data_IF_103389646571
#
_entry.id   IF_103389646571
#
_cell.length_a   1.000
_cell.length_b   1.000
_cell.length_c   1.000
_cell.angle_alpha   90.00
_cell.angle_beta   90.00
_cell.angle_gamma   90.00
#
_symmetry.space_group_name_H-M   'P 1'
#
loop_
_entity.id
_entity.type
_entity.pdbx_description
1 polymer ?
#
# COMPACT_ATOMS: atom_id res chain seq x y z
N UNK A 1 -25.51 -34.43 17.21
CA UNK A 1 -25.43 -33.81 15.64
C UNK A 1 -24.99 -32.52 16.17
N UNK A 2 -23.95 -32.17 15.76
CA UNK A 2 -23.67 -30.47 15.36
C UNK A 2 -24.40 -29.89 14.46
N UNK A 3 -24.90 -28.60 14.40
CA UNK A 3 -25.80 -27.71 13.69
C UNK A 3 -24.76 -27.03 12.35
N UNK A 4 -23.07 -27.05 13.08
CA UNK A 4 -22.58 -26.85 12.12
C UNK A 4 -21.52 -28.15 11.11
N UNK A 5 -21.35 -27.32 10.12
CA UNK A 5 -20.52 -28.25 9.06
C UNK A 5 -19.57 -27.60 8.28
N UNK A 6 -18.20 -27.86 7.61
CA UNK A 6 -17.37 -27.56 7.36
C UNK A 6 -17.80 -26.45 6.22
N UNK A 7 -17.09 -25.34 6.30
CA UNK A 7 -17.45 -24.09 5.35
C UNK A 7 -17.13 -24.32 3.51
N UNK A 8 -16.16 -25.65 3.87
CA UNK A 8 -15.34 -25.76 2.50
C UNK A 8 -16.52 -26.38 1.16
N UNK A 9 -17.83 -26.96 2.45
CA UNK A 9 -19.15 -27.28 1.41
C UNK A 9 -19.60 -26.29 1.03
N UNK A 10 -19.84 -25.11 1.13
CA UNK A 10 -20.18 -23.90 0.64
C UNK A 10 -19.34 -22.72 -0.01
N UNK A 11 -18.23 -22.23 0.67
CA UNK A 11 -17.91 -21.25 0.27
C UNK A 11 -16.65 -21.62 0.64
N UNK A 12 -15.70 -22.44 -0.11
CA UNK A 12 -13.99 -22.46 0.09
C UNK A 12 -13.29 -21.65 -0.15
N UNK A 13 -13.78 -20.23 -0.44
CA UNK A 13 -12.60 -18.93 -1.05
C UNK A 13 -13.26 -18.21 -0.03
N UNK A 14 -12.71 -18.02 0.96
CA UNK A 14 -12.69 -17.05 2.48
C UNK A 14 -12.12 -15.40 1.55
N UNK A 15 -11.21 -15.83 0.32
CA UNK A 15 -10.75 -14.26 0.21
C UNK A 15 -12.28 -13.32 -0.29
N UNK A 16 -12.93 -13.78 -1.08
CA UNK A 16 -14.57 -13.28 -2.07
C UNK A 16 -15.21 -12.98 -0.29
N UNK A 17 -15.25 -13.97 0.25
CA UNK A 17 -15.99 -13.57 1.93
C UNK A 17 -15.42 -12.42 2.50
N UNK A 18 -14.32 -12.28 2.55
CA UNK A 18 -13.66 -11.13 3.37
C UNK A 18 -13.77 -9.86 2.69
N UNK A 19 -13.90 -10.14 1.48
CA UNK A 19 -14.31 -8.42 0.10
C UNK A 19 -15.66 -8.28 0.48
N UNK A 20 -16.50 -8.82 0.30
CA UNK A 20 -17.99 -8.89 0.73
C UNK A 20 -18.37 -8.43 1.88
N UNK A 21 -17.35 -8.99 3.48
CA UNK A 21 -17.71 -8.60 4.72
C UNK A 21 -17.18 -7.18 5.09
N UNK A 22 -16.26 -6.90 4.36
CA UNK A 22 -15.17 -5.55 4.36
C UNK A 22 -16.19 -4.36 4.05
N UNK A 23 -16.91 -4.65 2.85
CA UNK A 23 -17.89 -3.64 2.82
C UNK A 23 -19.22 -3.45 3.28
N UNK A 24 -19.69 -4.29 4.39
CA UNK A 24 -20.33 -4.05 4.93
C UNK A 24 -20.04 -3.56 6.62
N UNK A 25 -18.87 -4.28 6.90
CA UNK A 25 -18.08 -3.41 8.49
C UNK A 25 -17.81 -2.18 8.19
N UNK A 26 -16.88 -1.27 6.82
CA UNK A 26 -17.04 0.14 6.48
C UNK A 26 -17.31 0.44 5.59
N UNK A 27 -18.75 1.20 5.73
CA UNK A 27 -19.72 0.83 4.55
C UNK A 27 -19.27 2.76 3.67
N UNK A 28 -18.67 3.20 4.97
CA UNK A 28 -17.97 4.48 4.45
C UNK A 28 -16.61 4.28 3.91
N UNK A 29 -16.25 3.13 3.91
CA UNK A 29 -14.65 3.13 3.33
C UNK A 29 -14.60 1.27 2.12
N UNK A 30 -15.37 1.60 1.07
CA UNK A 30 -15.92 0.33 0.50
C UNK A 30 -14.24 0.03 -0.06
N UNK A 31 -13.45 0.36 0.25
CA UNK A 31 -11.98 -0.07 -0.55
C UNK A 31 -11.22 -1.22 0.28
N UNK A 32 -10.57 -2.51 -0.03
CA UNK A 32 -9.57 -3.03 0.40
C UNK A 32 -8.47 -2.53 -0.22
N UNK A 33 -7.55 -1.87 0.78
CA UNK A 33 -6.31 -1.47 0.68
C UNK A 33 -5.69 -2.12 0.02
N UNK A 34 -5.38 -3.60 0.75
CA UNK A 34 -4.61 -4.40 0.05
C UNK A 34 -5.23 -5.93 0.61
N UNK A 35 -5.23 -7.08 -0.15
CA UNK A 35 -5.28 -8.06 0.03
C UNK A 35 -4.11 -9.39 -0.24
N UNK A 36 -3.98 -10.30 0.82
CA UNK A 36 -3.48 -11.45 0.94
C UNK A 36 -4.57 -12.92 0.74
N UNK A 37 -4.02 -13.71 -0.26
CA UNK A 37 -5.30 -15.08 -0.07
C UNK A 37 -3.78 -15.65 -0.15
N UNK A 38 -3.95 -16.60 0.93
CA UNK A 38 -3.14 -18.05 1.12
C UNK A 38 -3.72 -19.18 0.40
N UNK A 39 -3.38 -19.87 -0.16
CA UNK A 39 -3.47 -21.14 -0.83
C UNK A 39 -3.25 -22.43 -0.28
N UNK A 40 -4.22 -23.48 0.12
CA UNK A 40 -3.42 -24.87 0.84
C UNK A 40 -3.14 -25.27 -0.41
N UNK A 41 -2.23 -25.03 -1.82
CA UNK A 41 -1.47 -26.28 -2.77
C UNK A 41 -2.49 -26.17 -3.64
N UNK A 42 -2.24 -26.64 -4.70
CA UNK A 42 -2.99 -26.98 -5.95
C UNK A 42 -2.03 -28.02 -6.40
N UNK A 43 -3.27 -29.21 -6.74
CA UNK A 43 -2.73 -30.29 -7.96
C UNK A 43 -2.37 -29.48 -9.22
N UNK A 44 -1.34 -29.55 -9.97
CA UNK A 44 -1.11 -29.20 -11.23
C UNK A 44 -1.94 -30.63 -12.26
N UNK A 45 -2.95 -29.85 -13.13
CA UNK A 45 -3.78 -31.12 -13.81
C UNK A 45 -2.40 -31.81 -14.74
N UNK A 46 -2.48 -33.26 -14.40
CA UNK A 46 -1.79 -34.47 -15.17
C UNK A 46 -1.94 -33.76 -16.72
N UNK A 47 -0.74 -33.86 -16.95
CA UNK A 47 -0.17 -33.31 -18.57
C UNK A 47 -0.54 -34.47 -19.21
N UNK A 48 -1.65 -33.96 -20.13
CA UNK A 48 -2.62 -34.99 -21.46
C UNK A 48 -1.55 -36.25 -21.95
N UNK A 49 -1.02 -36.36 -21.24
CA UNK A 49 -0.72 -38.22 -21.80
C UNK A 49 -1.86 -38.56 -21.93
N UNK A 50 -2.13 -39.24 -23.85
CA UNK A 50 -3.54 -39.26 -24.15
C UNK A 50 -3.64 -41.11 -23.77
N UNK A 51 -4.63 -40.95 -23.08
CA UNK A 51 -4.34 -42.54 -22.44
C UNK A 51 -5.38 -43.68 -23.23
N UNK A 52 -4.54 -44.34 -24.15
CA UNK A 52 -3.91 -45.20 -25.00
C UNK A 52 -4.91 -46.77 -24.66
N UNK A 53 -5.75 -46.68 -23.29
CA UNK A 53 -6.55 -47.46 -22.89
C UNK A 53 -7.02 -47.09 -21.68
N UNK A 54 -8.59 -46.91 -22.06
CA UNK A 54 -9.46 -47.02 -20.75
C UNK A 54 -9.78 -47.76 -20.45
N UNK A 55 -9.60 -48.11 -19.30
CA UNK A 55 -10.66 -49.35 -18.66
C UNK A 55 -11.45 -48.88 -17.77
N UNK A 56 -12.87 -49.11 -17.89
CA UNK A 56 -14.14 -48.92 -17.29
C UNK A 56 -14.36 -48.83 -16.06
N UNK A 57 -13.18 -49.64 -15.04
CA UNK A 57 -13.03 -50.17 -14.11
C UNK A 57 -12.47 -49.15 -13.09
N UNK A 58 -11.48 -47.97 -13.63
CA UNK A 58 -10.86 -46.90 -12.75
C UNK A 58 -11.20 -45.56 -13.13
N UNK A 59 -12.53 -45.34 -13.46
CA UNK A 59 -13.38 -44.09 -13.97
C UNK A 59 -14.66 -44.54 -13.34
N UNK A 60 -14.75 -44.74 -12.18
CA UNK A 60 -15.75 -44.81 -11.20
C UNK A 60 -16.48 -43.73 -10.81
N UNK A 61 -18.24 -44.18 -11.16
CA UNK A 61 -19.29 -42.81 -10.74
C UNK A 61 -18.25 -41.35 -9.53
N UNK A 62 -18.28 -42.30 -8.24
CA UNK A 62 -17.70 -41.64 -7.07
C UNK A 62 -16.51 -40.99 -7.34
N UNK A 63 -15.70 -41.47 -7.96
CA UNK A 63 -14.19 -40.93 -8.16
C UNK A 63 -14.33 -39.67 -8.91
N UNK A 64 -15.29 -39.65 -10.54
CA UNK A 64 -15.83 -38.53 -11.03
C UNK A 64 -16.56 -37.80 -10.23
N UNK A 65 -17.19 -37.86 -9.45
CA UNK A 65 -18.30 -37.06 -8.75
C UNK A 65 -16.76 -36.40 -7.53
N UNK A 66 -16.26 -37.34 -7.11
CA UNK A 66 -15.35 -36.79 -5.71
C UNK A 66 -14.17 -35.99 -6.43
N UNK A 67 -13.76 -36.26 -8.13
CA UNK A 67 -12.87 -34.95 -8.77
C UNK A 67 -13.44 -34.36 -8.99
N UNK A 68 -14.45 -34.14 -9.31
CA UNK A 68 -15.84 -32.83 -9.36
C UNK A 68 -16.06 -31.85 -8.61
N UNK A 69 -15.96 -32.44 -7.15
CA UNK A 69 -16.66 -32.00 -5.71
C UNK A 69 -15.10 -31.21 -5.65
N UNK A 70 -13.89 -31.62 -5.77
CA UNK A 70 -12.54 -31.12 -5.69
C UNK A 70 -12.13 -30.56 -6.72
N UNK A 71 -12.72 -30.30 -7.92
CA UNK A 71 -12.23 -29.25 -9.06
C UNK A 71 -13.74 -28.05 -8.80
N UNK A 72 -14.20 -28.41 -7.56
CA UNK A 72 -15.43 -27.39 -7.56
C UNK A 72 -14.68 -26.18 -6.43
N UNK A 73 -13.97 -27.04 -5.62
CA UNK A 73 -13.13 -26.56 -4.68
C UNK A 73 -11.97 -25.99 -4.88
N UNK A 74 -11.85 -25.65 -6.46
CA UNK A 74 -10.39 -25.20 -7.08
C UNK A 74 -11.04 -23.49 -6.63
N UNK A 75 -10.23 -22.90 -5.56
CA UNK A 75 -10.13 -21.66 -5.24
C UNK A 75 -9.25 -20.47 -6.40
N UNK A 76 -8.62 -21.30 -7.33
CA UNK A 76 -7.80 -20.42 -8.44
C UNK A 76 -8.76 -19.92 -9.31
N UNK A 77 -9.63 -20.71 -10.08
CA UNK A 77 -10.77 -20.01 -10.98
C UNK A 77 -11.65 -18.70 -9.96
N UNK A 78 -12.09 -18.85 -9.14
CA UNK A 78 -12.54 -17.91 -8.13
C UNK A 78 -11.96 -16.89 -7.58
N UNK A 79 -10.42 -17.07 -7.61
CA UNK A 79 -9.65 -15.73 -7.77
C UNK A 79 -9.50 -15.51 -8.46
N UNK A 80 -9.32 -15.96 -9.79
CA UNK A 80 -8.95 -14.87 -11.59
C UNK A 80 -10.24 -14.16 -11.35
N UNK A 81 -11.43 -15.10 -11.25
CA UNK A 81 -12.69 -13.80 -11.37
C UNK A 81 -12.75 -13.03 -10.37
N UNK A 82 -12.48 -12.94 -9.28
CA UNK A 82 -12.76 -12.22 -8.48
C UNK A 82 -11.58 -10.77 -8.97
N UNK A 83 -10.37 -11.54 -9.19
CA UNK A 83 -9.06 -10.50 -9.58
C UNK A 83 -9.60 -9.49 -10.82
N UNK A 84 -10.68 -10.32 -11.62
CA UNK A 84 -10.57 -9.50 -12.90
C UNK A 84 -11.97 -8.68 -12.98
N UNK A 85 -13.11 -8.72 -11.59
CA UNK A 85 -14.05 -7.58 -11.45
C UNK A 85 -13.16 -6.56 -11.24
N UNK A 86 -11.64 -6.67 -10.82
CA UNK A 86 -10.98 -5.39 -9.92
C UNK A 86 -10.77 -4.36 -11.14
N UNK A 87 -10.87 -2.89 -11.26
CA UNK A 87 -9.88 -2.32 -12.13
C UNK A 87 -8.62 -2.73 -11.85
N UNK A 88 -8.02 -2.17 -13.53
CA UNK A 88 -6.57 -2.79 -13.29
C UNK A 88 -5.45 -2.25 -12.04
N UNK A 89 -5.86 -0.87 -11.86
CA UNK A 89 -5.02 -0.30 -10.88
C UNK A 89 -4.94 -0.44 -9.24
N UNK A 90 -6.09 -1.83 -8.97
CA UNK A 90 -6.68 -2.07 -7.66
C UNK A 90 -6.35 -3.57 -8.03
N UNK A 91 -5.76 -4.80 -8.96
CA UNK A 91 -5.51 -5.56 -9.07
C UNK A 91 -4.15 -6.06 -8.77
N UNK A 92 -3.22 -4.53 -8.96
CA UNK A 92 -1.93 -4.87 -7.98
C UNK A 92 -1.76 -5.10 -6.29
N UNK A 93 -3.01 -4.83 -5.84
CA UNK A 93 -2.47 -4.93 -4.48
C UNK A 93 -3.65 -6.18 -3.94
N UNK A 94 -4.26 -7.08 -4.78
CA UNK A 94 -4.58 -8.44 -4.94
C UNK A 94 -3.58 -9.49 -4.83
N UNK A 95 -2.68 -10.31 -3.78
CA UNK A 95 -1.90 -11.26 -3.77
C UNK A 95 -2.36 -12.15 -3.34
N UNK A 96 -1.73 -13.25 -4.23
CA UNK A 96 -1.98 -14.58 -3.76
C UNK A 96 -1.31 -15.29 -3.72
N UNK A 97 -0.95 -16.43 -2.64
CA UNK A 97 0.49 -17.60 -2.66
C UNK A 97 -0.57 -18.44 -2.54
N UNK A 98 0.22 -19.62 -3.47
CA UNK A 98 -0.85 -20.44 -3.84
C UNK A 98 0.50 -21.52 -4.05
N UNK A 99 0.67 -22.34 -4.10
CA UNK A 99 1.92 -23.71 -3.85
C UNK A 99 1.69 -24.89 -4.82
N UNK A 100 2.53 -25.24 -6.02
CA UNK A 100 2.03 -26.65 -7.03
C UNK A 100 2.99 -27.49 -5.63
N UNK A 101 1.76 -28.73 -5.75
CA UNK A 101 2.26 -29.66 -4.71
C UNK A 101 2.53 -30.98 -4.96
N UNK A 102 2.73 -31.01 -6.45
CA UNK A 102 3.63 -31.70 -7.32
C UNK A 102 2.98 -33.45 -6.91
N UNK A 103 3.96 -34.01 -6.44
CA UNK A 103 3.25 -35.76 -6.54
C UNK A 103 3.19 -35.68 -4.93
N UNK A 104 2.82 -34.67 -4.26
CA UNK A 104 3.11 -35.06 -2.71
C UNK A 104 1.51 -36.18 -2.48
N UNK A 105 1.51 -37.19 -1.79
CA UNK A 105 0.16 -37.16 -1.28
C UNK A 105 -1.02 -36.18 -0.84
N UNK A 106 -2.10 -35.90 -1.81
CA UNK A 106 -2.76 -34.72 -1.53
C UNK A 106 -4.31 -35.49 -0.43
N UNK A 107 -3.80 -36.01 0.59
CA UNK A 107 -4.86 -36.17 1.92
C UNK A 107 -4.39 -35.35 2.84
N UNK A 108 -5.55 -34.67 3.37
CA UNK A 108 -5.69 -33.54 4.43
C UNK A 108 -5.27 -34.08 6.10
N UNK A 109 -5.58 -35.21 6.04
CA UNK A 109 -5.31 -36.22 7.11
C UNK A 109 -3.60 -36.88 7.63
N UNK A 110 -2.72 -36.40 6.38
CA UNK A 110 -1.69 -36.95 6.54
C UNK A 110 -0.85 -36.15 7.45
N UNK A 111 -0.84 -36.33 8.78
CA UNK A 111 0.35 -35.12 9.58
C UNK A 111 1.63 -35.49 9.31
N UNK A 112 1.86 -36.91 9.17
CA UNK A 112 3.39 -37.26 8.79
C UNK A 112 3.85 -36.46 7.79
N UNK A 113 3.01 -36.16 6.50
CA UNK A 113 3.73 -35.06 5.55
C UNK A 113 4.22 -33.54 5.96
N UNK A 114 4.14 -32.96 7.24
CA UNK A 114 3.95 -31.70 7.25
C UNK A 114 5.15 -31.21 7.14
N UNK A 115 6.34 -31.90 7.42
CA UNK A 115 7.63 -31.41 6.82
C UNK A 115 8.06 -31.61 5.71
N UNK A 116 7.31 -32.15 4.69
CA UNK A 116 7.79 -32.37 3.09
C UNK A 116 6.58 -31.14 2.90
N UNK A 117 5.59 -30.84 3.19
CA UNK A 117 4.83 -29.40 3.02
C UNK A 117 5.77 -28.09 2.95
N UNK A 118 6.23 -28.20 4.09
CA UNK A 118 7.01 -26.38 4.66
C UNK A 118 8.21 -26.86 3.84
N UNK A 119 8.68 -27.54 3.77
CA UNK A 119 10.01 -27.59 2.52
C UNK A 119 9.88 -27.46 1.44
N UNK A 120 8.26 -28.18 0.89
CA UNK A 120 8.01 -27.45 -1.00
C UNK A 120 7.62 -25.91 -0.42
N UNK A 121 7.34 -25.38 0.32
CA UNK A 121 6.53 -23.96 0.76
C UNK A 121 8.09 -23.10 0.27
N UNK A 122 9.30 -23.25 1.11
CA UNK A 122 10.52 -22.85 1.20
C UNK A 122 11.15 -22.94 0.28
N UNK A 123 11.06 -24.40 -0.38
CA UNK A 123 12.15 -24.17 -1.93
C UNK A 123 11.59 -23.82 -3.08
N UNK A 124 10.19 -23.55 -3.11
CA UNK A 124 9.02 -22.87 -4.37
C UNK A 124 9.97 -22.11 -4.76
N UNK A 125 10.76 -22.04 -5.94
CA UNK A 125 11.15 -20.78 -6.76
C UNK A 125 10.56 -19.59 -7.29
N UNK A 126 11.25 -18.69 -6.35
CA UNK A 126 10.44 -17.25 -5.99
C UNK A 126 9.68 -17.12 -5.10
N UNK A 127 9.32 -18.12 -4.29
CA UNK A 127 8.30 -17.73 -3.03
C UNK A 127 8.98 -16.93 -1.66
N UNK A 128 10.24 -17.35 -2.05
CA UNK A 128 10.63 -15.98 -0.72
C UNK A 128 10.73 -14.48 -1.16
N UNK A 129 10.74 -14.25 -3.08
CA UNK A 129 10.80 -13.27 -3.25
C UNK A 129 9.01 -12.49 -3.26
N UNK A 130 8.09 -13.17 -3.26
CA UNK A 130 6.80 -13.08 -3.47
C UNK A 130 6.50 -12.69 -2.18
N UNK A 131 6.94 -13.41 -1.20
CA UNK A 131 6.72 -13.21 0.31
C UNK A 131 7.33 -11.80 0.78
N UNK A 132 8.61 -11.43 0.29
CA UNK A 132 9.12 -10.35 0.56
C UNK A 132 8.14 -9.13 0.40
N UNK A 133 7.51 -9.62 -0.84
CA UNK A 133 7.39 -8.02 -1.77
C UNK A 133 5.66 -8.30 -1.23
N UNK A 134 4.92 -9.06 -0.33
CA UNK A 134 3.84 -9.41 0.05
C UNK A 134 3.92 -8.42 1.61
N UNK A 135 5.25 -8.46 2.31
CA UNK A 135 5.85 -8.01 3.25
C UNK A 135 5.94 -6.70 3.45
N UNK A 136 6.71 -6.20 2.20
CA UNK A 136 7.24 -4.88 1.76
C UNK A 136 5.36 -4.35 1.86
N UNK A 137 4.95 -4.52 1.00
CA UNK A 137 3.67 -3.95 0.57
C UNK A 137 2.87 -3.93 1.97
N UNK A 138 2.72 -5.05 2.75
CA UNK A 138 1.98 -4.61 3.92
C UNK A 138 2.07 -4.03 4.97
N UNK A 139 3.49 -3.54 4.97
CA UNK A 139 4.26 -2.51 5.81
C UNK A 139 3.95 -1.07 5.14
N UNK A 140 4.32 -1.02 3.92
CA UNK A 140 3.48 0.21 3.17
C UNK A 140 2.13 0.31 3.27
N UNK A 141 1.59 -0.06 3.54
CA UNK A 141 0.22 -0.17 3.47
C UNK A 141 -0.25 0.34 5.11
N UNK A 142 0.68 0.44 5.77
CA UNK A 142 0.74 1.06 7.18
C UNK A 142 0.78 2.44 7.06
N UNK A 143 1.15 3.04 6.13
CA UNK A 143 1.74 4.58 5.68
C UNK A 143 0.43 5.72 4.96
N UNK A 144 -0.08 6.32 5.65
CA UNK A 144 -1.17 7.09 5.01
C UNK A 144 -1.31 8.33 4.89
N UNK A 145 -1.39 9.50 3.89
CA UNK A 145 -1.35 10.81 3.95
C UNK A 145 -2.87 11.43 4.66
N UNK A 146 -2.54 12.46 4.92
CA UNK A 146 -3.34 13.49 6.10
C UNK A 146 -3.27 14.89 4.99
N UNK A 147 -3.94 15.63 4.98
CA UNK A 147 -3.73 17.16 4.91
C UNK A 147 -3.90 18.14 6.17
N UNK A 148 -3.18 18.97 5.59
CA UNK A 148 -3.09 19.74 6.94
C UNK A 148 -3.76 20.97 6.93
N UNK A 149 -4.23 21.60 5.65
CA UNK A 149 -4.92 22.73 5.32
C UNK A 149 -5.67 22.23 3.88
N UNK A 150 -6.40 23.17 3.80
CA UNK A 150 -7.55 23.07 2.65
C UNK A 150 -6.99 23.10 1.56
N UNK A 151 -6.69 22.53 0.31
CA UNK A 151 -5.87 22.68 -0.87
C UNK A 151 -5.75 24.17 -1.21
N UNK A 152 -4.82 25.53 -1.50
CA UNK A 152 -4.68 26.43 -1.86
C UNK A 152 -4.34 26.42 -3.09
N UNK A 153 -5.45 27.18 -4.27
CA UNK A 153 -5.44 27.17 -5.92
C UNK A 153 -3.87 28.31 -6.02
N UNK A 154 -3.05 28.41 -7.08
CA UNK A 154 -1.92 28.89 -7.35
C UNK A 154 -2.72 29.80 -7.88
N UNK A 155 -1.46 31.34 -7.77
CA UNK A 155 -2.30 32.98 -8.54
C UNK A 155 -1.90 32.36 -10.07
N UNK A 156 -3.08 32.09 -10.73
CA UNK A 156 -3.48 32.25 -12.24
C UNK A 156 -4.09 30.87 -12.43
N UNK A 157 -4.98 30.21 -11.27
CA UNK A 157 -5.94 29.45 -11.35
C UNK A 157 -5.89 27.71 -11.78
N UNK A 158 -4.76 27.28 -12.75
CA UNK A 158 -4.38 26.70 -13.06
C UNK A 158 -4.19 25.35 -12.47
N UNK A 159 -3.66 25.61 -11.38
CA UNK A 159 -2.82 24.41 -10.43
C UNK A 159 -3.65 24.54 -9.00
N UNK A 160 -3.48 23.46 -8.00
CA UNK A 160 -3.93 23.73 -6.64
C UNK A 160 -2.65 22.97 -5.98
N UNK A 161 -2.08 23.81 -4.66
CA UNK A 161 -1.01 23.91 -4.06
C UNK A 161 -1.89 22.33 -2.41
N UNK A 162 -1.08 21.76 -2.31
CA UNK A 162 -1.55 20.73 -1.51
C UNK A 162 -1.02 20.33 -0.57
N UNK A 163 -0.56 20.88 1.16
CA UNK A 163 0.20 20.74 1.92
C UNK A 163 -0.26 19.51 2.97
N UNK A 164 0.77 18.32 3.18
CA UNK A 164 0.28 17.37 3.60
C UNK A 164 1.03 16.74 4.62
N UNK A 165 1.19 15.56 5.22
CA UNK A 165 1.80 14.77 6.34
C UNK A 165 1.61 13.55 5.85
N UNK A 166 2.84 12.50 5.43
CA UNK A 166 2.11 11.26 5.80
C UNK A 166 2.82 10.94 7.01
N UNK A 167 1.75 9.79 7.43
CA UNK A 167 2.01 9.18 8.83
C UNK A 167 1.78 7.75 8.79
N UNK A 168 2.57 7.09 9.81
CA UNK A 168 2.09 5.77 9.59
C UNK A 168 1.55 5.09 10.72
N UNK A 169 0.68 3.91 11.02
CA UNK A 169 0.18 3.34 11.79
C UNK A 169 0.56 2.34 12.50
N UNK A 170 0.46 2.27 13.80
CA UNK A 170 0.67 0.98 14.52
C UNK A 170 1.85 1.41 15.18
N UNK A 171 2.90 0.35 15.78
CA UNK A 171 3.66 0.28 16.22
C UNK A 171 5.00 0.80 15.14
N UNK A 172 5.49 1.91 15.08
CA UNK A 172 6.41 2.77 14.14
C UNK A 172 7.46 2.89 13.93
N UNK A 173 8.83 2.19 15.14
CA UNK A 173 10.12 2.00 15.11
C UNK A 173 10.23 0.17 14.31
N UNK A 174 9.00 -0.99 14.54
CA UNK A 174 9.01 -1.92 13.92
C UNK A 174 9.04 -1.22 12.73
N UNK A 175 8.44 -1.47 12.42
CA UNK A 175 7.59 -1.28 10.92
C UNK A 175 8.76 -0.47 10.19
N UNK A 176 9.56 0.30 10.59
CA UNK A 176 10.31 1.34 9.98
C UNK A 176 11.76 -0.13 9.45
N UNK A 177 12.23 -0.15 10.72
CA UNK A 177 13.06 -1.23 10.72
C UNK A 177 13.43 -2.32 9.92
N UNK A 178 12.02 -2.73 9.55
CA UNK A 178 11.54 -4.24 8.82
C UNK A 178 11.91 -3.73 7.46
N UNK A 179 11.43 -2.38 7.00
CA UNK A 179 11.40 -2.01 5.75
C UNK A 179 12.70 -1.68 5.37
N UNK A 180 13.54 -0.69 6.20
CA UNK A 180 15.08 -0.60 6.12
C UNK A 180 16.22 -1.99 5.74
N UNK A 181 15.46 -2.91 6.81
CA UNK A 181 16.13 -4.46 6.54
C UNK A 181 15.78 -5.16 5.64
N UNK A 182 14.76 -4.92 4.41
CA UNK A 182 14.17 -5.43 3.47
C UNK A 182 15.22 -5.01 2.43
N UNK A 183 15.62 -3.23 2.34
CA UNK A 183 15.30 -2.95 1.34
C UNK A 183 16.79 -2.46 1.52
N UNK A 184 17.95 -2.20 0.38
CA UNK A 184 19.56 -1.60 0.65
C UNK A 184 19.16 -0.45 -0.30
N UNK A 185 18.42 -0.02 -0.56
CA UNK A 185 18.17 1.12 -1.72
C UNK A 185 17.47 2.76 -1.24
N UNK A 186 17.57 3.32 -1.40
CA UNK A 186 16.79 4.99 -0.94
C UNK A 186 15.43 4.67 -1.04
N UNK A 187 14.80 4.68 -0.49
CA UNK A 187 13.41 4.99 -1.36
C UNK A 187 12.79 6.22 -1.05
N UNK A 188 11.51 6.32 -1.64
CA UNK A 188 11.15 7.73 -1.88
C UNK A 188 9.49 7.86 -2.03
N UNK A 189 9.05 9.32 -1.18
CA UNK A 189 7.50 8.96 -1.15
C UNK A 189 7.49 9.57 -2.61
N UNK A 190 6.48 9.25 -3.39
CA UNK A 190 6.19 9.71 -4.85
C UNK A 190 4.67 9.54 -5.26
N UNK A 191 4.63 10.28 -6.14
CA UNK A 191 2.89 10.18 -6.99
C UNK A 191 3.62 9.72 -8.47
N UNK A 192 2.52 9.84 -9.19
CA UNK A 192 2.56 8.74 -10.79
C UNK A 192 3.26 10.10 -11.72
N UNK A 193 3.70 11.14 -11.07
CA UNK A 193 4.80 12.29 -12.02
C UNK A 193 5.48 12.87 -11.43
N UNK A 194 5.57 13.12 -9.78
CA UNK A 194 6.18 13.53 -9.46
C UNK A 194 6.75 12.50 -7.74
N UNK A 195 8.47 13.11 -7.47
CA UNK A 195 8.82 13.04 -5.95
C UNK A 195 8.84 13.49 -5.23
N UNK A 196 8.06 13.30 -4.22
CA UNK A 196 7.58 14.30 -3.01
C UNK A 196 8.44 14.49 -2.31
N UNK A 197 9.23 13.11 -1.33
CA UNK A 197 9.91 13.10 -0.49
C UNK A 197 10.70 12.10 -0.50
N UNK A 198 12.13 11.90 -0.30
CA UNK A 198 13.17 11.08 0.11
C UNK A 198 12.56 10.22 1.96
N UNK A 199 12.76 8.58 1.73
CA UNK A 199 12.01 8.04 3.28
C UNK A 199 13.57 8.48 4.21
N UNK A 200 13.24 9.03 4.88
CA UNK A 200 14.29 9.19 5.89
C UNK A 200 14.28 7.70 6.81
N UNK A 201 13.78 6.76 6.93
CA UNK A 201 13.29 5.95 7.90
C UNK A 201 13.07 6.36 9.36
N UNK A 202 14.00 6.09 10.27
CA UNK A 202 13.87 6.21 11.78
C UNK A 202 14.03 8.16 11.85
N UNK A 203 14.61 8.82 11.22
CA UNK A 203 15.16 9.92 11.05
C UNK A 203 13.77 11.09 11.20
N UNK A 204 12.84 9.97 10.16
CA UNK A 204 11.31 11.08 10.15
C UNK A 204 10.42 10.37 11.08
N UNK A 205 10.70 10.14 12.52
CA UNK A 205 10.16 9.31 13.80
C UNK A 205 10.53 10.70 14.74
N UNK A 206 9.37 11.28 15.09
CA UNK A 206 9.56 12.68 16.08
C UNK A 206 9.75 12.10 17.21
N UNK A 207 10.96 13.01 17.56
CA UNK A 207 11.73 12.40 19.20
C UNK A 207 10.80 12.48 20.05
N UNK A 208 10.03 13.78 20.01
CA UNK A 208 9.28 14.14 21.15
C UNK A 208 8.03 13.37 21.28
N UNK A 209 7.28 12.50 20.28
CA UNK A 209 5.59 11.69 20.83
C UNK A 209 5.86 10.25 19.65
N UNK A 210 6.80 10.00 19.39
CA UNK A 210 7.06 8.23 18.81
C UNK A 210 6.93 8.49 17.23
N UNK A 211 5.81 9.54 16.82
CA UNK A 211 4.79 9.61 15.63
C UNK A 211 6.16 9.49 14.08
N UNK A 212 5.52 8.85 13.08
CA UNK A 212 6.18 8.87 11.87
C UNK A 212 5.43 10.15 11.58
N UNK A 213 6.09 11.36 11.00
CA UNK A 213 6.21 12.51 10.22
C UNK A 213 6.77 12.85 9.32
N UNK A 214 6.45 12.14 7.93
CA UNK A 214 7.26 12.93 6.79
C UNK A 214 5.93 14.09 6.12
N UNK A 215 6.41 15.41 5.75
CA UNK A 215 5.52 16.29 5.42
C UNK A 215 6.07 16.22 3.85
N UNK A 216 4.87 16.63 2.94
CA UNK A 216 4.85 16.58 1.45
C UNK A 216 4.35 17.84 1.15
N UNK A 217 4.39 17.83 0.19
CA UNK A 217 3.49 19.02 -0.87
C UNK A 217 3.59 18.63 -2.33
N UNK A 218 2.29 18.67 -2.55
CA UNK A 218 1.45 17.90 -4.03
C UNK A 218 0.89 19.67 -4.92
N UNK A 219 1.66 18.95 -6.14
CA UNK A 219 1.25 19.98 -7.13
C UNK A 219 0.32 19.64 -8.06
N UNK A 220 -0.96 19.73 -7.85
CA UNK A 220 -2.22 19.16 -8.84
C UNK A 220 -2.74 20.02 -9.84
N UNK A 221 -3.46 19.34 -10.90
CA UNK A 221 -3.98 20.13 -11.74
C UNK A 221 -5.39 20.94 -11.14
N UNK A 222 -6.13 19.73 -10.42
CA UNK A 222 -7.21 19.81 -10.08
C UNK A 222 -7.29 18.81 -8.33
N UNK A 223 -8.68 19.92 -7.72
CA UNK A 223 -8.40 19.35 -6.49
C UNK A 223 -9.30 17.68 -6.09
N UNK A 224 -10.34 17.25 -7.82
CA UNK A 224 -10.67 16.39 -7.91
C UNK A 224 -10.16 15.42 -8.54
N UNK A 225 -8.97 16.02 -9.18
CA UNK A 225 -7.76 14.66 -9.84
C UNK A 225 -7.63 13.22 -8.97
N UNK A 226 -7.56 12.73 -9.66
CA UNK A 226 -7.57 11.17 -8.89
C UNK A 226 -5.87 10.75 -9.03
N UNK A 227 -5.22 10.75 -7.54
CA UNK A 227 -3.64 11.00 -7.52
C UNK A 227 -3.50 9.37 -6.61
N UNK A 228 -2.86 9.31 -7.12
CA UNK A 228 -1.89 8.07 -6.28
C UNK A 228 -0.78 8.82 -5.56
N UNK A 229 -0.53 7.98 -4.34
CA UNK A 229 0.84 7.66 -3.56
C UNK A 229 1.28 6.58 -3.27
N UNK A 230 2.80 6.52 -3.69
CA UNK A 230 3.23 5.66 -3.49
C UNK A 230 4.65 5.47 -2.78
N UNK A 231 5.06 4.94 -2.03
CA UNK A 231 6.45 4.32 -1.64
C UNK A 231 7.46 3.86 -2.72
N UNK A 232 8.18 4.27 -3.55
CA UNK A 232 9.17 4.03 -4.33
C UNK A 232 10.77 3.43 -3.92
N UNK A 233 10.79 2.74 -4.51
CA UNK A 233 12.57 2.17 -4.30
C UNK A 233 13.11 2.39 -5.83
N UNK A 234 12.71 2.25 -6.99
CA UNK A 234 13.04 2.37 -7.86
C UNK A 234 11.85 2.51 -9.44
N UNK A 235 12.38 2.99 -10.79
CA UNK A 235 11.62 3.29 -11.70
C UNK A 235 10.48 1.79 -11.62
N UNK A 236 10.73 0.52 -11.50
CA UNK A 236 10.02 -0.66 -11.82
C UNK A 236 9.08 -0.83 -10.37
N UNK A 237 9.60 -0.33 -9.14
CA UNK A 237 9.25 -1.02 -7.97
C UNK A 237 8.60 0.21 -7.20
N UNK A 238 7.34 -0.12 -7.03
CA UNK A 238 6.83 0.79 -6.28
C UNK A 238 5.38 0.23 -5.52
N UNK A 239 5.24 0.86 -3.87
CA UNK A 239 4.11 0.31 -3.47
C UNK A 239 3.31 1.33 -2.69
N UNK A 240 1.72 0.66 -3.28
CA UNK A 240 0.67 2.24 -2.95
C UNK A 240 0.45 2.41 -1.66
N UNK A 241 0.87 3.51 -1.05
CA UNK A 241 0.29 4.15 0.84
C UNK A 241 -1.25 3.47 0.75
N UNK A 242 -1.97 3.85 1.76
CA UNK A 242 -3.14 3.59 2.06
C UNK A 242 -4.03 4.60 2.19
N UNK A 243 -5.22 4.45 2.06
CA UNK A 243 -6.02 5.89 1.32
C UNK A 243 -6.05 5.96 0.00
N UNK A 244 -5.11 6.02 -1.26
CA UNK A 244 -5.15 5.79 -2.48
C UNK A 244 -5.45 4.64 -3.19
N UNK A 245 -6.00 4.59 -4.56
CA UNK A 245 -5.93 6.10 -5.23
C UNK A 245 -7.77 7.16 -4.60
N UNK A 246 -7.39 8.33 -4.34
CA UNK A 246 -8.48 9.36 -4.19
C UNK A 246 -8.32 10.33 -4.95
N UNK A 247 -9.08 11.75 -4.67
CA UNK A 247 -9.09 12.73 -5.27
C UNK A 247 -8.59 14.16 -3.54
N UNK A 248 -8.09 15.39 -3.80
CA UNK A 248 -7.84 15.73 -2.38
C UNK A 248 -9.14 16.38 -1.84
N UNK A 249 -10.33 16.46 -2.59
CA UNK A 249 -11.69 17.01 -2.21
C UNK A 249 -11.86 15.37 -1.91
N UNK A 250 -11.98 14.92 -1.83
CA UNK A 250 -12.47 13.52 -0.89
C UNK A 250 -12.17 13.37 0.38
N UNK A 251 -10.38 13.76 0.17
CA UNK A 251 -9.45 13.50 1.82
C UNK A 251 -10.26 14.67 2.43
N UNK A 252 -10.46 15.97 1.85
CA UNK A 252 -11.12 17.37 2.58
C UNK A 252 -12.22 16.94 3.17
N UNK A 253 -13.63 16.30 2.58
CA UNK A 253 -14.48 15.67 3.19
C UNK A 253 -14.17 14.95 4.60
N UNK A 254 -13.52 14.13 4.15
CA UNK A 254 -12.99 12.90 5.06
C UNK A 254 -12.79 13.50 6.01
N UNK A 255 -11.42 14.07 6.31
CA UNK A 255 -11.17 14.87 7.28
C UNK A 255 -11.77 15.89 7.85
N UNK A 256 -13.00 16.40 7.12
CA UNK A 256 -14.13 17.76 7.25
C UNK A 256 -13.40 18.69 7.72
N UNK A 257 -12.04 19.05 6.69
CA UNK A 257 -10.85 20.63 6.93
C UNK A 257 -12.33 21.74 6.64
N UNK A 258 -13.63 21.92 5.62
CA UNK A 258 -14.28 22.72 5.94
C UNK A 258 -15.42 23.04 6.41
N UNK A 259 -15.06 21.79 7.56
CA UNK A 259 -16.13 22.05 8.63
C UNK A 259 -16.07 22.70 9.69
N UNK A 260 -16.63 23.90 10.08
CA UNK A 260 -16.13 24.70 11.19
C UNK A 260 -16.75 24.65 12.44
N UNK A 261 -17.75 24.02 12.09
CA UNK A 261 -17.80 23.12 13.21
C UNK A 261 -18.77 21.83 13.75
N UNK A 262 -18.44 21.03 14.89
CA UNK A 262 -18.90 19.84 14.94
C UNK A 262 -17.75 18.66 14.34
N UNK A 263 -16.43 18.68 14.41
CA UNK A 263 -15.05 18.02 14.21
C UNK A 263 -15.72 16.89 15.19
N UNK A 264 -15.61 15.35 14.84
CA UNK A 264 -15.72 14.36 15.46
C UNK A 264 -15.20 13.76 16.92
N UNK A 265 -13.93 14.93 16.45
CA UNK A 265 -13.01 15.06 17.95
C UNK A 265 -13.36 16.29 18.93
N UNK A 266 -14.38 17.00 18.50
CA UNK A 266 -14.88 18.37 19.17
C UNK A 266 -13.76 18.86 19.45
N UNK A 267 -12.54 19.17 18.71
CA UNK A 267 -11.42 19.79 19.06
C UNK A 267 -10.68 19.24 19.86
N UNK A 268 -10.82 17.78 20.40
CA UNK A 268 -9.89 16.80 21.11
C UNK A 268 -9.61 15.90 20.47
N UNK A 269 -7.91 15.99 19.97
CA UNK A 269 -7.56 15.34 18.79
C UNK A 269 -7.36 13.69 19.64
N UNK A 270 -7.95 12.56 18.64
CA UNK A 270 -7.89 11.47 19.13
C UNK A 270 -6.09 10.84 19.75
N UNK A 271 -5.18 11.73 19.56
CA UNK A 271 -3.79 12.00 19.53
C UNK A 271 -3.32 12.80 20.54
N UNK A 272 -2.87 13.02 21.42
CA UNK A 272 -1.90 13.72 21.73
C UNK A 272 -1.69 14.98 20.98
N UNK A 273 -1.81 15.91 21.14
CA UNK A 273 -1.51 17.01 20.01
C UNK A 273 0.42 16.79 20.02
N UNK A 274 1.39 16.99 19.06
CA UNK A 274 2.91 17.19 19.31
C UNK A 274 2.60 19.10 18.67
N UNK A 275 3.37 19.86 19.22
CA UNK A 275 4.19 20.62 18.98
C UNK A 275 4.73 20.95 17.36
N UNK A 276 5.74 19.17 17.54
CA UNK A 276 6.74 19.32 16.23
C UNK A 276 5.65 18.69 15.42
N UNK A 277 4.94 17.89 15.32
CA UNK A 277 4.17 17.08 14.44
C UNK A 277 2.62 17.90 13.90
N UNK A 278 2.31 18.48 14.97
CA UNK A 278 0.84 19.11 14.97
C UNK A 278 0.90 20.51 14.74
N UNK A 279 2.13 21.34 14.73
CA UNK A 279 2.14 22.64 15.05
C UNK A 279 1.87 23.42 13.51
N UNK A 280 1.61 24.52 13.73
CA UNK A 280 1.64 25.03 12.41
C UNK A 280 2.85 25.74 11.71
N UNK A 281 3.11 25.38 10.60
CA UNK A 281 4.34 25.34 10.05
C UNK A 281 4.92 26.31 9.49
N UNK A 282 5.97 26.96 10.09
CA UNK A 282 6.22 28.74 9.32
C UNK A 282 5.98 28.29 8.14
N UNK A 283 5.17 29.70 7.29
CA UNK A 283 4.95 29.89 6.01
C UNK A 283 6.54 30.42 6.30
N UNK A 284 7.13 29.52 4.59
CA UNK A 284 7.79 30.29 4.21
C UNK A 284 7.66 31.36 3.27
N UNK A 285 7.20 32.62 4.00
CA UNK A 285 6.84 33.69 3.90
C UNK A 285 8.32 34.14 3.27
N UNK A 286 8.69 34.13 2.21
CA UNK A 286 10.08 34.76 2.09
C UNK A 286 9.92 36.32 2.67
N UNK A 287 10.82 36.78 3.60
CA UNK A 287 10.40 38.11 4.12
C UNK A 287 10.36 39.07 3.43
N UNK A 288 8.83 39.46 3.27
CA UNK A 288 8.63 40.49 2.57
C UNK A 288 9.14 41.69 3.47
N UNK A 289 10.40 42.41 3.01
CA UNK A 289 11.69 43.21 3.40
C UNK A 289 10.03 44.95 3.51
N UNK A 290 10.00 44.88 4.66
CA UNK A 290 8.83 46.44 4.39
C UNK A 290 9.88 47.11 3.63
N UNK A 291 8.80 47.82 2.12
CA UNK A 291 10.10 48.38 1.65
C UNK A 291 9.49 49.93 2.25
N UNK A 292 10.66 50.46 2.67
CA UNK A 292 10.82 52.03 2.71
C UNK A 292 10.42 52.50 1.18
N UNK A 293 9.43 53.83 1.12
CA UNK A 293 9.25 54.17 0.11
C UNK A 293 10.49 55.05 -0.20
N UNK A 294 10.79 55.31 -1.55
CA UNK A 294 11.76 55.92 -1.81
C UNK A 294 11.94 55.78 -3.27
N UNK A 295 11.08 56.59 -4.42
CA UNK A 295 11.18 56.43 -5.47
C UNK A 295 13.01 56.67 -6.27
N UNK A 296 13.04 56.02 -7.56
CA UNK A 296 13.37 56.70 -8.39
C UNK A 296 13.63 55.49 -9.44
N UNK A 297 12.96 55.06 -10.83
CA UNK A 297 13.30 54.51 -12.33
C UNK A 297 14.46 53.45 -12.48
N UNK A 298 13.58 52.29 -12.99
CA UNK A 298 14.22 51.61 -14.19
C UNK A 298 15.19 51.02 -14.70
N UNK A 299 15.40 50.31 -16.00
CA UNK A 299 15.01 48.81 -15.24
C UNK A 299 16.27 47.87 -16.08
N UNK A 300 16.64 46.47 -15.39
CA UNK A 300 17.45 45.81 -16.13
C UNK A 300 17.19 44.06 -15.72
N UNK A 301 16.90 43.58 -17.12
CA UNK A 301 17.38 42.11 -17.14
C UNK A 301 18.33 40.99 -15.76
N UNK A 302 18.25 40.16 -15.13
CA UNK A 302 18.49 38.82 -15.74
C UNK A 302 19.15 37.81 -14.42
N UNK A 303 18.47 36.99 -14.24
CA UNK A 303 19.07 35.39 -13.90
C UNK A 303 18.98 34.34 -12.86
N UNK A 304 18.35 33.46 -12.46
CA UNK A 304 18.36 32.57 -11.84
C UNK A 304 19.36 32.27 -10.94
N UNK A 305 18.93 31.48 -9.70
CA UNK A 305 20.32 31.24 -8.73
C UNK A 305 19.86 29.75 -8.43
N UNK A 306 20.74 28.36 -9.22
CA UNK A 306 21.02 27.40 -8.74
C UNK A 306 22.05 28.03 -7.69
N UNK A 307 22.13 26.91 -6.28
CA UNK A 307 23.10 27.05 -5.33
C UNK A 307 23.11 25.14 -5.03
N UNK A 308 23.31 24.55 -5.05
CA UNK A 308 24.97 23.50 -4.92
C UNK A 308 25.40 23.91 -4.50
N UNK A 309 26.17 23.98 -3.22
CA UNK A 309 27.27 23.52 -2.86
C UNK A 309 27.89 22.68 -1.39
N UNK A 310 28.33 21.19 -1.90
CA UNK A 310 29.25 20.84 -0.46
C UNK A 310 30.43 21.29 0.07
N UNK A 311 30.77 20.43 1.14
CA UNK A 311 32.00 20.68 1.79
C UNK A 311 33.37 21.57 1.89
N UNK A 312 33.66 22.37 2.59
CA UNK A 312 34.68 22.53 2.48
C UNK A 312 36.02 21.74 3.54
N UNK A 313 36.79 21.21 2.68
CA UNK A 313 38.23 21.03 3.52
C UNK A 313 39.00 22.07 3.48
N UNK A 314 39.42 21.63 5.27
CA UNK A 314 40.49 23.29 5.30
C UNK A 314 42.12 23.00 5.76
N UNK A 315 42.88 23.20 5.13
CA UNK A 315 44.25 22.57 5.10
C UNK A 315 44.93 24.39 4.23
N UNK A 316 46.32 24.84 5.01
CA UNK A 316 47.07 23.82 5.86
C UNK A 316 48.01 24.80 6.54
N UNK A 317 49.10 24.78 7.22
CA UNK A 317 50.21 25.19 7.96
C UNK A 317 50.04 25.53 9.36
N UNK A 318 51.24 24.70 10.10
CA UNK A 318 52.55 24.75 9.83
C UNK A 318 53.24 23.05 10.30
#
# INVERSE_FOLDING_TARGET
>A
MGSFQDGGLKDNFAADIARRICGRIWPSNPGITRMVSLGTGRIDPPQERSPQFRHVFRDGFLQRSYSAFMSQMDSTSKWLKMKNELDEDAQADYLRFDVSLEDIPCTIDDADAMDQYRNLVIRQPGSNRMAREAATALLVGRFYFTLQSPPEVVTGGDYVWCDGVIRCKGSVLPIIEALQAQQTKQMDFATDTECLASFNGVDDICSSCGRYSKPVTLLLKHRDERTNIYLRLDRTKRWRISGFPTCMSSLVARQKLESPFGQPDHGRPAALPCANCDGPKIKFRGKRGKRKLSSTESPARKRVRIVEQARAETGPRT
#
